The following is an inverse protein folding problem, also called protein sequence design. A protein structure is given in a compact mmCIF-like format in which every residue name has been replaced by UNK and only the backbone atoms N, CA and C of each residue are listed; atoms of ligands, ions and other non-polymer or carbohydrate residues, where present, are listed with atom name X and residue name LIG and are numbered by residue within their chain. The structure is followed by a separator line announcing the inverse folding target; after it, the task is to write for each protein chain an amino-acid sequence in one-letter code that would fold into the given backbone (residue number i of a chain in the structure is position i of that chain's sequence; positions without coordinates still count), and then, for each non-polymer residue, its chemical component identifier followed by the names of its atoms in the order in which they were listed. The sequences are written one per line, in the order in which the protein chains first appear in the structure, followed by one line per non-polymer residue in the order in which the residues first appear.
data_IF_383019641157
#
_entry.id   IF_383019641157
#
_cell.length_a   1.000
_cell.length_b   1.000
_cell.length_c   1.000
_cell.angle_alpha   90.00
_cell.angle_beta   90.00
_cell.angle_gamma   90.00
#
_symmetry.space_group_name_H-M   'P 1'
#
loop_
_entity.id
_entity.type
_entity.pdbx_description
1 polymer ?
#
# COMPACT_ATOMS: atom_id res chain seq x y z
N UNK A 1 1.21 0.00 -14.71
CA UNK A 1 1.58 0.97 -14.77
C UNK A 1 3.27 0.64 -13.81
N UNK A 2 4.18 1.40 -14.47
CA UNK A 2 5.25 1.48 -13.66
C UNK A 2 5.55 2.50 -12.75
N UNK A 3 5.36 2.01 -11.30
CA UNK A 3 5.34 3.31 -10.40
C UNK A 3 7.25 3.43 -10.47
N UNK A 4 7.80 2.54 -10.23
CA UNK A 4 9.21 3.20 -10.08
C UNK A 4 9.39 4.26 -11.15
N UNK A 5 9.57 4.21 -12.43
CA UNK A 5 9.41 4.98 -13.18
C UNK A 5 9.25 6.78 -12.90
N UNK A 6 7.82 6.21 -12.22
CA UNK A 6 7.13 7.59 -11.86
C UNK A 6 7.42 8.67 -10.78
N UNK A 7 8.04 7.42 -10.08
CA UNK A 7 8.82 8.28 -8.63
C UNK A 7 10.07 8.69 -8.69
N UNK A 8 10.96 8.09 -9.58
CA UNK A 8 11.99 8.67 -10.25
C UNK A 8 11.86 9.81 -10.57
N UNK A 9 11.42 9.46 -11.82
CA UNK A 9 10.71 11.35 -12.90
C UNK A 9 10.16 12.47 -11.45
N UNK A 10 9.93 12.18 -10.62
CA UNK A 10 9.51 12.83 -9.36
C UNK A 10 10.74 13.71 -8.08
N UNK A 11 11.71 12.64 -8.72
CA UNK A 11 12.98 12.96 -7.53
C UNK A 11 13.26 14.39 -7.61
N UNK A 12 13.27 14.97 -7.92
CA UNK A 12 14.04 16.51 -7.91
C UNK A 12 12.46 17.58 -8.36
N UNK A 13 11.29 17.05 -7.76
CA UNK A 13 10.00 17.81 -7.77
C UNK A 13 10.11 18.76 -6.45
N UNK A 14 10.13 19.72 -6.04
CA UNK A 14 10.09 20.64 -5.12
C UNK A 14 8.71 20.09 -4.19
N UNK A 15 8.25 20.28 -2.94
CA UNK A 15 7.34 19.78 -2.20
C UNK A 15 5.94 21.20 -2.62
N UNK A 16 6.20 22.13 -3.39
CA UNK A 16 5.05 22.86 -4.03
C UNK A 16 4.51 22.14 -5.38
N UNK A 17 5.79 21.32 -6.17
CA UNK A 17 5.66 20.41 -6.98
C UNK A 17 4.57 19.24 -7.20
N UNK A 18 4.92 18.41 -5.96
CA UNK A 18 4.46 17.42 -5.36
C UNK A 18 2.93 17.67 -4.92
N UNK A 19 2.95 18.79 -4.10
CA UNK A 19 1.03 19.15 -3.52
C UNK A 19 0.65 19.72 -5.03
N UNK A 20 1.11 20.07 -6.01
CA UNK A 20 0.74 20.49 -7.02
C UNK A 20 -0.17 19.34 -8.08
N UNK A 21 0.67 18.55 -7.74
CA UNK A 21 0.54 17.20 -8.79
C UNK A 21 -0.21 16.45 -8.10
N UNK A 22 -0.42 16.49 -6.63
CA UNK A 22 -1.59 15.52 -6.11
C UNK A 22 -2.88 15.92 -6.02
N UNK A 23 -2.72 17.37 -5.71
CA UNK A 23 -4.26 17.82 -6.46
C UNK A 23 -4.83 17.59 -8.17
N UNK A 24 -3.63 17.50 -8.80
CA UNK A 24 -3.98 17.45 -10.00
C UNK A 24 -4.77 15.51 -10.01
N UNK A 25 -4.02 14.47 -9.35
CA UNK A 25 -4.09 13.25 -9.42
C UNK A 25 -5.58 12.89 -8.33
N UNK A 26 -6.01 13.95 -7.48
CA UNK A 26 -7.47 13.73 -7.01
C UNK A 26 -8.20 13.86 -7.30
N UNK A 27 -8.14 15.24 -8.71
CA UNK A 27 -9.27 15.26 -9.78
C UNK A 27 -9.50 14.25 -10.36
N UNK A 28 -8.41 13.70 -10.67
CA UNK A 28 -8.53 12.32 -11.72
C UNK A 28 -8.77 11.03 -11.17
N UNK A 29 -8.47 10.57 -9.64
CA UNK A 29 -9.23 9.99 -9.02
C UNK A 29 -10.81 9.87 -9.35
N UNK A 30 -11.05 11.41 -8.80
CA UNK A 30 -12.51 11.26 -9.31
C UNK A 30 -13.27 11.38 -10.03
N UNK A 31 -12.44 11.66 -11.57
CA UNK A 31 -12.98 10.93 -12.38
C UNK A 31 -14.49 10.25 -12.49
N UNK A 32 -15.85 10.57 -13.05
CA UNK A 32 -16.89 9.81 -12.44
C UNK A 32 -16.46 8.32 -13.73
N UNK A 33 -16.09 8.80 -15.44
CA UNK A 33 -16.30 7.98 -16.72
C UNK A 33 -15.16 6.63 -15.75
N UNK A 34 -14.00 7.29 -14.89
CA UNK A 34 -13.08 6.02 -14.50
C UNK A 34 -13.65 5.63 -13.34
N UNK A 35 -14.22 5.96 -12.77
CA UNK A 35 -15.30 5.14 -11.27
C UNK A 35 -16.03 4.06 -11.80
N UNK A 36 -16.79 4.40 -12.77
CA UNK A 36 -17.73 3.86 -13.50
C UNK A 36 -17.01 2.48 -14.47
N UNK A 37 -16.24 2.97 -14.85
CA UNK A 37 -15.29 1.76 -15.40
C UNK A 37 -14.84 1.11 -14.64
N UNK A 38 -14.46 1.11 -13.52
CA UNK A 38 -14.16 0.60 -12.40
C UNK A 38 -15.04 -0.28 -11.44
N UNK A 39 -16.36 0.51 -11.51
CA UNK A 39 -17.30 -0.48 -11.30
C UNK A 39 -18.05 -1.69 -11.91
N UNK A 40 -17.72 -1.38 -13.27
CA UNK A 40 -18.20 -2.56 -14.23
C UNK A 40 -17.63 -4.03 -14.22
N UNK A 41 -16.88 -3.78 -13.52
CA UNK A 41 -15.54 -4.97 -13.51
C UNK A 41 -15.70 -5.80 -12.30
N UNK A 42 -16.96 -5.01 -10.95
CA UNK A 42 -17.04 -5.71 -9.98
C UNK A 42 -18.18 -5.97 -9.62
N UNK A 43 -18.64 -7.56 -9.28
CA UNK A 43 -20.00 -8.60 -8.64
C UNK A 43 -19.55 -8.95 -7.25
N UNK A 44 -21.02 -8.35 -6.82
CA UNK A 44 -21.19 -8.59 -5.13
C UNK A 44 -20.67 -10.16 -5.08
N UNK A 45 -20.06 -10.45 -4.03
CA UNK A 45 -19.55 -12.15 -3.83
C UNK A 45 -18.47 -12.12 -4.22
N UNK A 46 -17.43 -11.06 -5.36
CA UNK A 46 -16.05 -11.58 -5.58
C UNK A 46 -15.10 -11.25 -4.45
N UNK A 47 -14.12 -11.92 -5.04
CA UNK A 47 -12.98 -12.03 -3.83
C UNK A 47 -12.36 -10.40 -4.56
N UNK A 48 -12.02 -9.25 -3.88
CA UNK A 48 -10.84 -8.14 -4.53
C UNK A 48 -10.17 -7.96 -3.53
N UNK A 49 -8.90 -6.92 -3.79
CA UNK A 49 -8.22 -6.51 -3.21
C UNK A 49 -7.87 -5.01 -3.52
N UNK A 50 -7.85 -5.04 -1.98
CA UNK A 50 -7.81 -2.91 -1.95
C UNK A 50 -6.64 -2.34 -1.74
N UNK A 51 -6.47 -1.74 -1.88
CA UNK A 51 -4.83 -0.99 -1.45
C UNK A 51 -5.11 -0.45 -0.28
N UNK A 52 -4.36 -0.69 1.32
CA UNK A 52 -4.32 0.46 2.00
C UNK A 52 -2.83 1.07 2.23
N UNK A 53 -3.60 2.23 2.50
CA UNK A 53 -2.49 2.91 2.48
C UNK A 53 -1.58 3.47 3.46
N UNK A 54 -2.34 3.02 4.63
CA UNK A 54 -1.35 2.92 5.77
C UNK A 54 -0.60 1.50 6.52
N UNK A 55 -0.94 0.83 6.03
CA UNK A 55 0.18 -0.80 5.63
C UNK A 55 0.90 -0.56 4.51
N UNK A 56 0.79 0.22 3.25
CA UNK A 56 1.42 0.15 1.56
C UNK A 56 1.19 -1.28 1.13
N UNK A 57 0.35 -1.55 1.27
CA UNK A 57 -0.22 -3.01 0.97
C UNK A 57 -1.78 -3.38 0.21
N UNK A 58 -1.70 -4.39 -1.02
CA UNK A 58 -3.16 -4.91 -1.10
C UNK A 58 -3.69 -5.75 -0.18
N UNK A 59 -5.08 -5.79 0.47
CA UNK A 59 -5.64 -6.36 1.36
C UNK A 59 -6.84 -6.95 1.16
N UNK A 60 -6.84 -8.28 0.99
CA UNK A 60 -7.69 -9.13 0.27
C UNK A 60 -9.14 -9.15 0.89
N UNK A 61 -10.53 -9.02 0.26
CA UNK A 61 -11.73 -9.01 0.90
C UNK A 61 -12.55 -9.36 -0.40
N UNK A 62 -14.15 -9.81 0.54
CA UNK A 62 -15.04 -9.93 -0.12
C UNK A 62 -16.28 -8.51 -0.32
N UNK A 63 -16.24 -8.63 -1.49
CA UNK A 63 -17.19 -7.70 -1.87
C UNK A 63 -18.71 -7.87 -1.33
N UNK A 64 -19.51 -7.15 -0.78
CA UNK A 64 -20.67 -7.19 0.14
C UNK A 64 -22.01 -6.31 -0.86
N UNK A 65 -21.25 -5.21 -1.17
CA UNK A 65 -22.51 -4.27 -1.61
C UNK A 65 -21.51 -3.48 -2.97
N UNK A 66 -21.75 -3.08 -3.72
CA UNK A 66 -21.68 -1.99 -4.88
C UNK A 66 -22.71 -0.27 -4.77
N UNK A 67 -22.11 0.66 -4.24
CA UNK A 67 -22.55 1.99 -4.10
C UNK A 67 -22.15 2.54 -5.44
N UNK A 68 -22.42 4.12 -5.69
CA UNK A 68 -22.34 4.71 -6.79
C UNK A 68 -20.66 4.83 -6.79
N UNK A 69 -20.25 5.43 -5.67
CA UNK A 69 -18.53 5.64 -5.61
C UNK A 69 -18.01 4.62 -4.47
N UNK A 70 -18.33 4.18 -3.90
CA UNK A 70 -18.22 2.85 -2.55
C UNK A 70 -18.52 1.57 -2.83
N UNK A 71 -17.33 1.05 -1.86
CA UNK A 71 -18.15 -0.20 -1.53
C UNK A 71 -18.01 -1.00 -0.44
N UNK A 72 -18.98 -1.79 0.21
CA UNK A 72 -18.77 -2.43 1.04
C UNK A 72 -18.27 -3.74 0.58
N UNK A 73 -17.28 -3.58 1.80
CA UNK A 73 -16.32 -5.26 1.79
C UNK A 73 -16.17 -5.55 3.47
N UNK A 74 -16.04 -7.33 3.12
CA UNK A 74 -15.16 -7.77 4.29
C UNK A 74 -13.94 -7.91 4.71
N UNK A 75 -13.25 -7.63 5.27
CA UNK A 75 -11.36 -8.05 5.06
C UNK A 75 -11.68 -9.08 5.58
N UNK A 76 -10.90 -10.32 4.52
CA UNK A 76 -10.65 -11.54 4.77
C UNK A 76 -9.57 -12.40 6.23
N UNK A 77 -8.86 -11.42 6.56
CA UNK A 77 -7.99 -11.94 7.68
C UNK A 77 -8.81 -11.07 8.92
N UNK A 78 -9.41 -10.48 9.31
CA UNK A 78 -10.26 -10.10 10.70
C UNK A 78 -11.68 -10.30 10.56
N UNK A 79 -12.12 -10.14 9.91
CA UNK A 79 -13.48 -10.40 9.31
C UNK A 79 -14.60 -8.98 9.60
N UNK A 80 -13.73 -7.89 9.59
CA UNK A 80 -14.30 -6.82 9.51
C UNK A 80 -15.15 -6.24 8.31
N UNK A 81 -15.86 -5.60 8.68
CA UNK A 81 -16.48 -4.63 7.56
C UNK A 81 -15.97 -2.85 6.93
N UNK A 82 -16.06 -2.71 6.42
CA UNK A 82 -15.23 -1.56 5.59
C UNK A 82 -16.33 -0.84 4.53
N UNK A 83 -16.46 0.77 4.60
CA UNK A 83 -16.75 1.38 3.35
C UNK A 83 -15.77 1.84 2.82
N UNK A 84 -15.09 1.43 1.38
CA UNK A 84 -14.30 1.91 0.48
C UNK A 84 -14.55 2.57 -0.11
N UNK A 85 -13.74 3.32 -1.13
CA UNK A 85 -14.02 4.21 -2.26
C UNK A 85 -13.77 3.21 -3.66
N UNK A 86 -14.04 3.41 -4.65
CA UNK A 86 -13.95 2.16 -5.89
C UNK A 86 -12.60 2.17 -6.25
N UNK A 87 -11.98 3.74 -6.07
CA UNK A 87 -10.80 3.84 -6.80
C UNK A 87 -9.85 2.74 -5.73
N UNK A 88 -9.89 2.65 -4.42
CA UNK A 88 -8.73 1.39 -3.87
C UNK A 88 -8.76 0.05 -4.69
N UNK A 89 -10.10 -0.15 -5.13
CA UNK A 89 -9.96 -1.12 -5.66
C UNK A 89 -9.28 -1.62 -6.37
N UNK A 90 -8.30 -2.95 -6.65
CA UNK A 90 -6.91 -2.87 -7.40
C UNK A 90 -7.78 -3.93 -8.80
N UNK A 91 -9.01 -3.27 -9.56
CA UNK A 91 -9.82 -4.19 -10.63
C UNK A 91 -8.71 -4.92 -11.92
N UNK A 92 -7.81 -3.69 -11.80
CA UNK A 92 -6.65 -4.65 -12.72
C UNK A 92 -5.65 -5.49 -12.95
N UNK A 93 -5.64 -5.44 -11.26
CA UNK A 93 -4.50 -7.05 -10.61
C UNK A 93 -3.17 -6.29 -10.53
N UNK A 94 -2.92 -4.50 -10.82
CA UNK A 94 -1.54 -4.01 -11.63
C UNK A 94 -0.74 -4.15 -9.55
N UNK A 95 0.67 -4.52 -10.68
CA UNK A 95 1.28 -4.82 -9.46
C UNK A 95 1.46 -3.32 -8.37
N UNK A 96 1.85 -3.46 -7.29
CA UNK A 96 1.74 -2.37 -6.75
C UNK A 96 3.42 -2.57 -6.16
N UNK A 97 4.43 -2.71 -6.45
CA UNK A 97 5.55 -2.60 -5.92
C UNK A 97 6.29 -1.21 -6.41
N UNK A 98 7.26 -0.48 -5.81
CA UNK A 98 7.40 0.15 -6.10
C UNK A 98 9.14 0.06 -5.77
N UNK A 99 10.06 0.07 -6.24
CA UNK A 99 11.28 -0.04 -6.39
C UNK A 99 12.20 1.03 -6.54
N UNK A 100 13.16 1.51 -5.78
CA UNK A 100 14.52 2.56 -6.09
C UNK A 100 15.50 1.91 -6.54
N UNK A 101 16.04 1.99 -7.66
CA UNK A 101 17.21 2.12 -8.00
C UNK A 101 18.59 2.11 -7.15
N UNK A 102 18.36 3.09 -6.94
CA UNK A 102 19.31 3.32 -5.80
C UNK A 102 19.87 2.53 -4.84
N UNK A 103 21.39 2.02 -4.33
CA UNK A 103 21.88 1.40 -3.54
C UNK A 103 22.08 2.61 -2.25
N UNK A 104 20.86 2.36 -1.75
CA UNK A 104 21.03 3.24 -0.13
C UNK A 104 20.17 2.71 0.62
N UNK A 105 18.98 3.71 1.73
CA UNK A 105 18.37 3.35 2.32
C UNK A 105 16.59 3.17 1.99
N UNK A 106 16.37 2.17 2.03
CA UNK A 106 14.91 1.66 1.97
C UNK A 106 14.02 3.40 1.72
N UNK A 107 13.27 3.44 0.82
CA UNK A 107 12.19 4.47 1.55
C UNK A 107 11.03 4.23 1.77
N UNK A 108 10.15 4.42 2.18
CA UNK A 108 8.54 4.71 2.83
C UNK A 108 7.75 3.98 2.00
N UNK A 109 7.80 4.22 0.52
CA UNK A 109 7.34 3.64 -0.91
C UNK A 109 7.63 2.67 -1.43
N UNK A 110 9.12 1.88 -0.68
CA UNK A 110 9.20 0.39 -0.84
C UNK A 110 9.18 -0.60 0.44
N UNK A 111 8.58 0.17 1.52
CA UNK A 111 8.20 -0.52 2.35
C UNK A 111 6.36 -0.86 2.73
N UNK A 112 5.96 -2.02 2.99
CA UNK A 112 5.23 -2.75 3.56
C UNK A 112 4.89 -3.57 5.04
N UNK A 113 3.80 -3.41 5.62
CA UNK A 113 3.49 -4.16 6.35
C UNK A 113 3.84 -5.55 6.22
N UNK A 114 4.46 -6.11 7.05
CA UNK A 114 4.31 -7.84 6.99
C UNK A 114 5.99 -8.32 6.57
N UNK A 115 6.73 -7.11 5.77
CA UNK A 115 7.84 -7.25 5.23
C UNK A 115 9.17 -7.80 6.48
N UNK A 116 10.31 -8.40 6.02
CA UNK A 116 11.15 -9.00 7.12
C UNK A 116 12.15 -7.92 6.68
N UNK A 117 12.70 -6.87 7.61
CA UNK A 117 13.87 -6.01 7.39
C UNK A 117 14.82 -6.61 8.46
N UNK A 118 16.40 -6.48 7.61
CA UNK A 118 17.54 -6.01 8.47
C UNK A 118 17.72 -4.26 9.02
N UNK A 119 18.30 -4.51 10.20
CA UNK A 119 18.65 -3.27 11.06
C UNK A 119 19.66 -3.36 11.89
N UNK A 120 20.35 -2.20 12.12
CA UNK A 120 21.34 -1.80 13.39
C UNK A 120 20.57 -1.46 14.54
N UNK A 121 20.75 -2.30 15.59
CA UNK A 121 19.99 -1.63 16.88
C UNK A 121 21.26 -0.15 17.55
N UNK A 122 20.91 0.37 18.46
CA UNK A 122 21.56 1.44 18.99
C UNK A 122 23.29 0.54 19.58
N UNK A 123 23.59 -0.62 20.05
CA UNK A 123 24.13 -1.27 20.49
C UNK A 123 24.84 -1.49 19.19
N UNK A 124 24.75 -1.50 17.80
CA UNK A 124 25.60 -1.73 16.74
C UNK A 124 25.43 -3.30 16.34
N UNK A 125 24.54 -3.88 16.80
CA UNK A 125 23.86 -5.13 15.92
C UNK A 125 23.27 -5.54 15.27
N UNK A 126 23.49 -6.36 14.04
CA UNK A 126 22.75 -6.84 13.25
C UNK A 126 21.21 -7.25 13.69
N UNK A 127 20.23 -6.81 13.80
CA UNK A 127 18.66 -7.79 14.53
C UNK A 127 17.90 -8.03 12.56
N UNK A 128 17.22 -8.95 12.48
CA UNK A 128 15.78 -8.81 11.60
C UNK A 128 14.52 -8.60 12.32
N UNK A 129 13.36 -8.39 11.69
CA UNK A 129 12.31 -8.41 12.17
C UNK A 129 11.66 -8.23 10.77
N UNK A 130 9.55 -8.31 11.31
CA UNK A 130 8.69 -8.00 10.75
C UNK A 130 8.17 -6.65 10.88
N UNK A 131 8.28 -5.74 10.23
CA UNK A 131 7.17 -4.62 10.08
C UNK A 131 5.90 -4.95 10.23
N UNK A 132 5.46 -4.32 11.82
CA UNK A 132 4.35 -4.47 12.30
C UNK A 132 3.44 -3.20 12.00
N UNK A 133 3.76 -2.04 11.89
CA UNK A 133 3.57 -0.63 11.48
C UNK A 133 4.51 0.17 10.77
N UNK A 134 3.76 1.27 9.77
CA UNK A 134 4.68 2.17 9.34
C UNK A 134 4.15 3.67 10.27
N UNK A 135 4.94 4.69 10.32
CA UNK A 135 4.68 5.59 10.58
C UNK A 135 5.25 6.74 10.07
N UNK A 136 5.13 8.14 10.04
CA UNK A 136 5.40 9.07 9.22
C UNK A 136 6.95 9.13 9.17
N UNK A 137 7.73 9.01 10.25
CA UNK A 137 9.52 9.07 10.59
C UNK A 137 9.99 8.11 11.05
N UNK A 138 9.66 6.45 11.22
CA UNK A 138 10.04 5.79 11.94
C UNK A 138 8.89 4.23 11.12
N UNK A 139 9.70 3.22 11.28
CA UNK A 139 8.66 1.89 11.17
C UNK A 139 8.90 1.15 12.39
N UNK A 140 7.73 0.11 12.89
CA UNK A 140 7.80 -0.42 14.03
C UNK A 140 8.34 -1.93 13.64
N UNK A 141 9.07 -2.44 14.06
CA UNK A 141 9.36 -3.76 14.13
C UNK A 141 9.18 -4.37 15.44
N UNK A 142 8.70 -5.67 15.29
CA UNK A 142 8.51 -6.58 15.67
C UNK A 142 9.75 -7.68 15.24
N UNK A 143 10.67 -7.54 16.18
CA UNK A 143 12.09 -8.49 16.69
C UNK A 143 12.25 -9.84 16.82
N UNK A 144 12.13 -10.74 16.46
CA UNK A 144 12.29 -12.38 16.73
C UNK A 144 13.89 -12.46 17.23
N UNK A 145 13.87 -12.96 18.68
CA UNK A 145 14.63 -13.10 19.52
C UNK A 145 15.63 -14.17 18.68
N UNK A 146 17.24 -13.93 18.35
CA UNK A 146 17.70 -14.75 17.69
C UNK A 146 18.14 -16.17 18.31
N UNK A 147 17.50 -16.54 19.32
CA UNK A 147 17.65 -17.48 20.52
C UNK A 147 16.80 -18.87 20.14
N UNK A 148 15.74 -19.00 19.56
CA UNK A 148 14.50 -20.05 18.74
C UNK A 148 14.86 -20.50 17.69
N UNK A 149 16.40 -20.85 17.44
CA UNK A 149 16.34 -21.74 16.31
C UNK A 149 16.48 -23.15 17.34
N UNK A 150 15.82 -23.63 16.81
CA UNK A 150 15.67 -25.61 17.95
C UNK A 150 16.10 -26.36 16.71
N UNK A 151 16.81 -27.22 16.78
CA UNK A 151 17.14 -28.12 15.92
C UNK A 151 15.96 -29.39 15.34
#
# INVERSE_FOLDING_TARGET
MNYSDIIQALENATAFDLYRLSRAIDNMINDPIRLLEAKACLRVGDTIEYFEPTENRLIPAKLIKIRQTKAEVTNIKDGKDWIIPLYMINVQKTDIEIQQTKRGTLTKNELQVGDTVGFVNKQGKELHGEIIRLNPKSVTIHSIPKFLMLD
#
